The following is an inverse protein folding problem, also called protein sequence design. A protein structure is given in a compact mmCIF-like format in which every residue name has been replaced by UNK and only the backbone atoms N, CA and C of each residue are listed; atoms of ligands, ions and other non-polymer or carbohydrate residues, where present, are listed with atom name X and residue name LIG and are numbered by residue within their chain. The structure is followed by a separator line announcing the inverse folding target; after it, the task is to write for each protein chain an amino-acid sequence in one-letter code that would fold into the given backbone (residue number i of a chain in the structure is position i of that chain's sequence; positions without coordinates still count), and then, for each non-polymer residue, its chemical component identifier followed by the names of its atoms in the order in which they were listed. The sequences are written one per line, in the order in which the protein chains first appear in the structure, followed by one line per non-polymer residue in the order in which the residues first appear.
data_IF_762828216678
#
_entry.id   IF_762828216678
#
_cell.length_a   1.000
_cell.length_b   1.000
_cell.length_c   1.000
_cell.angle_alpha   90.00
_cell.angle_beta   90.00
_cell.angle_gamma   90.00
#
_symmetry.space_group_name_H-M   'P 1'
#
loop_
_entity.id
_entity.type
_entity.pdbx_description
1 polymer ?
#
# COMPACT_ATOMS: atom_id res chain seq x y z
N UNK A 1 -16.97 -2.84 20.39
CA UNK A 1 -18.75 -2.67 20.14
C UNK A 1 -19.36 -3.31 19.14
N UNK A 2 -20.36 -3.70 19.33
CA UNK A 2 -21.39 -5.48 18.78
C UNK A 2 -21.18 -5.92 20.43
N UNK A 3 -21.93 -7.32 19.46
CA UNK A 3 -22.30 -8.22 20.76
C UNK A 3 -22.52 -7.55 22.17
N UNK A 4 -23.13 -7.31 22.67
CA UNK A 4 -24.09 -6.91 23.95
C UNK A 4 -22.95 -5.92 24.59
N UNK A 5 -22.15 -5.96 24.10
CA UNK A 5 -20.91 -4.49 25.22
C UNK A 5 -21.43 -3.06 24.99
N UNK A 6 -22.55 -2.88 24.65
CA UNK A 6 -22.79 -1.31 24.65
C UNK A 6 -23.27 -0.97 26.33
N UNK A 7 -23.73 -2.24 27.26
CA UNK A 7 -24.67 -1.64 28.48
C UNK A 7 -22.85 -1.73 29.16
N UNK A 8 -22.01 -2.22 29.15
CA UNK A 8 -20.94 -2.31 29.85
C UNK A 8 -19.96 -0.69 29.12
N UNK A 9 -19.60 -0.16 27.72
CA UNK A 9 -19.73 0.77 27.37
C UNK A 9 -20.59 2.10 28.04
N UNK A 10 -22.11 1.77 28.33
CA UNK A 10 -22.41 3.07 28.88
C UNK A 10 -22.19 3.09 30.80
N UNK A 11 -21.99 1.86 30.86
CA UNK A 11 -21.46 2.44 32.38
C UNK A 11 -20.16 2.91 32.32
N UNK A 12 -19.49 2.75 31.67
CA UNK A 12 -17.44 3.15 32.12
C UNK A 12 -17.80 4.57 31.01
N UNK A 13 -18.44 4.84 30.02
CA UNK A 13 -18.59 6.38 30.37
C UNK A 13 -19.61 7.40 30.98
N UNK A 14 -20.54 7.00 31.46
CA UNK A 14 -21.24 7.66 33.03
C UNK A 14 -19.93 7.95 33.45
N UNK A 15 -18.93 6.65 34.29
CA UNK A 15 -18.18 7.14 35.51
C UNK A 15 -16.96 8.10 34.60
N UNK A 16 -16.51 7.56 34.04
CA UNK A 16 -15.38 8.38 33.35
C UNK A 16 -15.45 10.09 32.68
N UNK A 17 -17.13 10.71 32.75
CA UNK A 17 -17.52 11.76 32.34
C UNK A 17 -17.48 12.28 33.52
N UNK A 18 -17.72 11.80 34.81
CA UNK A 18 -17.62 12.35 36.45
C UNK A 18 -16.24 12.49 36.71
N UNK A 19 -15.19 11.24 36.51
CA UNK A 19 -13.93 11.03 37.56
C UNK A 19 -13.20 11.11 36.51
N UNK A 20 -13.04 11.49 34.74
CA UNK A 20 -12.38 11.61 34.40
C UNK A 20 -11.42 10.97 33.52
N UNK A 21 -10.49 10.66 32.55
CA UNK A 21 -9.87 9.43 31.94
C UNK A 21 -10.13 9.13 30.27
N UNK A 22 -9.55 8.38 29.96
CA UNK A 22 -9.46 7.79 28.69
C UNK A 22 -10.32 6.63 28.14
N UNK A 23 -11.36 6.63 27.00
CA UNK A 23 -11.76 5.81 26.60
C UNK A 23 -12.29 5.28 25.32
N UNK A 24 -11.90 4.91 24.86
CA UNK A 24 -11.85 3.75 23.25
C UNK A 24 -13.27 2.58 23.16
N UNK A 25 -13.73 3.34 22.75
CA UNK A 25 -15.17 2.48 21.46
C UNK A 25 -14.63 1.90 20.17
N UNK A 26 -14.36 0.35 20.06
CA UNK A 26 -13.87 0.13 19.31
C UNK A 26 -15.15 -0.24 18.35
N UNK A 27 -15.03 -0.13 17.09
CA UNK A 27 -15.65 -1.13 15.63
C UNK A 27 -16.73 -0.09 15.97
N UNK A 28 -17.21 1.26 16.44
CA UNK A 28 -18.70 1.63 16.20
C UNK A 28 -19.63 1.27 15.24
N UNK A 29 -19.24 1.08 14.03
CA UNK A 29 -20.15 0.42 12.78
C UNK A 29 -20.64 -0.08 13.09
N UNK A 30 -20.29 -1.12 13.87
CA UNK A 30 -20.84 -2.42 14.46
C UNK A 30 -22.32 -2.51 15.42
N UNK A 31 -22.65 -1.09 16.09
CA UNK A 31 -23.57 -0.39 16.90
C UNK A 31 -24.05 0.88 15.97
N UNK A 32 -24.63 1.09 15.33
CA UNK A 32 -25.05 2.38 14.61
C UNK A 32 -26.30 2.89 15.77
N UNK A 33 -27.21 1.82 16.38
CA UNK A 33 -28.07 2.45 17.22
C UNK A 33 -27.45 2.96 18.50
N UNK A 34 -26.37 2.87 18.73
CA UNK A 34 -26.06 3.24 20.71
C UNK A 34 -24.92 4.55 20.23
N UNK A 35 -24.86 4.75 18.65
CA UNK A 35 -23.82 5.99 18.83
C UNK A 35 -24.77 7.57 18.78
N UNK A 36 -25.80 7.32 18.61
CA UNK A 36 -27.09 8.74 18.84
C UNK A 36 -27.08 8.28 20.55
N UNK A 37 -26.97 7.50 21.08
CA UNK A 37 -27.79 7.50 22.58
C UNK A 37 -26.70 8.22 23.48
N UNK A 38 -25.35 7.80 22.98
CA UNK A 38 -23.82 8.01 23.29
C UNK A 38 -23.71 9.54 23.22
N UNK A 39 -24.23 10.40 22.14
CA UNK A 39 -23.93 11.72 21.82
C UNK A 39 -25.51 12.00 22.86
N UNK A 40 -26.91 11.87 22.99
CA UNK A 40 -27.41 12.37 24.22
C UNK A 40 -27.07 12.09 25.62
N UNK A 41 -25.88 11.06 25.65
CA UNK A 41 -25.08 10.87 27.63
C UNK A 41 -24.49 11.77 27.55
N UNK A 42 -23.71 12.16 26.89
CA UNK A 42 -22.55 13.09 26.64
C UNK A 42 -23.29 14.68 26.60
N UNK A 43 -24.41 14.75 25.48
CA UNK A 43 -24.60 16.57 25.82
C UNK A 43 -25.66 17.21 26.82
N UNK A 44 -26.42 16.17 27.49
CA UNK A 44 -27.18 16.17 28.99
C UNK A 44 -26.51 15.77 29.78
N UNK A 45 -25.25 15.64 29.80
CA UNK A 45 -24.17 16.49 31.24
C UNK A 45 -24.04 17.65 30.87
N UNK A 46 -24.40 18.65 32.08
CA UNK A 46 -23.84 19.96 32.40
C UNK A 46 -22.24 20.44 32.76
N UNK A 47 -21.69 19.23 33.19
CA UNK A 47 -20.26 19.12 34.10
C UNK A 47 -19.58 18.09 33.40
N UNK A 48 -18.75 18.40 32.73
CA UNK A 48 -17.49 17.33 32.02
C UNK A 48 -16.12 17.52 32.24
N UNK A 49 -15.79 16.27 32.98
CA UNK A 49 -14.44 15.83 33.91
C UNK A 49 -13.31 16.69 32.94
N UNK A 50 -12.29 17.52 33.09
CA UNK A 50 -11.85 17.62 32.47
C UNK A 50 -10.60 16.90 31.60
N UNK A 51 -10.31 15.90 32.08
CA UNK A 51 -9.24 15.30 31.81
C UNK A 51 -10.05 13.82 30.60
N UNK A 52 -11.66 13.76 31.16
CA UNK A 52 -11.90 13.05 29.92
C UNK A 52 -11.91 12.80 28.70
N UNK A 53 -11.32 11.93 28.22
CA UNK A 53 -11.46 11.93 26.56
C UNK A 53 -12.30 10.63 25.91
N UNK A 54 -13.14 10.96 25.49
CA UNK A 54 -13.65 9.90 24.20
C UNK A 54 -13.08 9.32 23.06
N UNK A 55 -12.38 8.25 22.82
CA UNK A 55 -11.91 7.56 21.35
C UNK A 55 -12.51 6.32 20.74
N UNK A 56 -12.88 7.26 19.46
CA UNK A 56 -14.04 6.54 18.81
C UNK A 56 -13.12 5.62 17.12
N UNK A 57 -13.24 4.52 17.16
CA UNK A 57 -13.22 3.38 16.01
C UNK A 57 -14.61 3.35 15.29
N UNK A 58 -14.27 3.55 13.74
CA UNK A 58 -15.59 3.34 13.06
C UNK A 58 -14.60 3.19 11.17
N UNK A 59 -15.65 2.08 10.84
CA UNK A 59 -15.48 2.14 9.53
C UNK A 59 -16.06 3.35 8.80
N UNK A 60 -16.24 3.08 7.12
CA UNK A 60 -17.09 4.48 6.68
C UNK A 60 -18.53 3.52 6.57
N UNK A 61 -19.37 3.94 7.24
CA UNK A 61 -20.88 3.60 7.27
C UNK A 61 -22.12 4.51 6.88
N UNK A 62 -22.74 4.19 5.81
CA UNK A 62 -23.66 5.24 5.21
C UNK A 62 -24.81 5.93 6.28
N UNK A 63 -25.40 4.84 7.28
CA UNK A 63 -26.05 4.71 8.51
C UNK A 63 -25.45 5.89 9.59
N UNK A 64 -24.09 5.72 9.64
CA UNK A 64 -22.98 6.49 10.63
C UNK A 64 -23.86 7.62 11.04
N UNK A 65 -24.16 8.47 12.17
CA UNK A 65 -24.90 9.60 12.29
C UNK A 65 -24.30 10.69 12.28
N UNK A 66 -24.65 11.64 11.48
CA UNK A 66 -24.12 12.84 11.11
C UNK A 66 -23.80 13.82 12.33
N UNK A 67 -24.70 13.29 13.21
CA UNK A 67 -24.69 14.65 14.54
C UNK A 67 -23.38 14.23 15.21
N UNK A 68 -23.26 13.23 15.58
CA UNK A 68 -22.23 12.62 15.77
C UNK A 68 -20.54 12.91 15.19
N UNK A 69 -20.28 13.22 14.01
CA UNK A 69 -19.45 13.34 13.15
C UNK A 69 -19.31 14.77 13.17
N UNK A 70 -20.49 15.43 13.18
CA UNK A 70 -20.13 17.31 13.22
C UNK A 70 -19.67 17.39 14.56
N UNK A 71 -20.10 16.75 15.79
CA UNK A 71 -19.61 17.30 17.56
C UNK A 71 -17.92 16.55 17.26
N UNK A 72 -17.65 15.73 16.58
CA UNK A 72 -16.24 14.86 16.49
C UNK A 72 -14.85 15.70 16.53
N UNK A 73 -14.16 15.62 16.54
CA UNK A 73 -12.72 15.86 15.90
C UNK A 73 -12.74 14.38 15.25
N UNK A 74 -12.48 14.57 13.88
CA UNK A 74 -11.89 13.33 12.77
C UNK A 74 -10.84 13.10 12.73
N UNK A 75 -10.08 12.26 12.54
CA UNK A 75 -9.24 11.87 12.43
C UNK A 75 -9.42 10.65 11.04
N UNK A 76 -8.63 10.77 9.92
CA UNK A 76 -8.77 9.19 8.96
C UNK A 76 -6.89 8.73 9.21
N UNK A 77 -7.30 7.83 9.45
CA UNK A 77 -6.10 6.84 9.37
C UNK A 77 -6.08 5.98 7.87
N UNK A 78 -5.82 6.66 7.45
CA UNK A 78 -5.89 6.06 6.13
C UNK A 78 -4.31 5.30 5.60
N UNK A 79 -4.06 3.98 5.04
CA UNK A 79 -3.03 2.83 4.97
C UNK A 79 -2.20 3.95 4.16
N UNK A 80 -0.46 4.03 4.19
CA UNK A 80 0.32 5.26 3.20
C UNK A 80 0.14 4.31 2.27
N UNK A 81 -0.87 4.94 1.38
CA UNK A 81 -0.82 4.90 -0.11
C UNK A 81 0.25 5.32 -1.05
N UNK A 82 0.29 4.99 -2.25
CA UNK A 82 1.23 5.17 -3.49
C UNK A 82 2.47 4.62 -3.54
N UNK A 83 3.12 4.94 -4.35
CA UNK A 83 4.26 4.43 -5.08
C UNK A 83 5.77 4.43 -3.83
N UNK A 84 5.84 5.55 -3.24
CA UNK A 84 6.78 5.31 -2.05
C UNK A 84 6.41 4.45 -0.80
N UNK A 85 4.79 4.54 -0.98
CA UNK A 85 4.90 3.48 0.85
C UNK A 85 4.61 2.42 0.26
N UNK A 86 4.21 1.86 -0.84
CA UNK A 86 4.59 0.22 -1.33
C UNK A 86 5.80 -0.17 -1.62
N UNK A 87 6.86 0.72 -1.77
CA UNK A 87 8.13 0.39 -1.87
C UNK A 87 8.86 0.28 -0.78
N UNK A 88 8.78 1.09 -0.28
CA UNK A 88 9.37 1.22 1.25
C UNK A 88 8.74 0.12 2.49
N UNK A 89 7.33 -0.53 2.12
CA UNK A 89 6.63 -1.66 2.62
C UNK A 89 7.52 -2.73 2.19
N UNK A 90 7.35 -3.17 1.15
CA UNK A 90 8.82 -4.06 0.60
C UNK A 90 10.08 -4.01 1.17
N UNK A 91 10.86 -2.77 1.01
CA UNK A 91 12.05 -2.87 1.43
C UNK A 91 11.94 -2.85 2.91
N UNK A 92 11.32 -2.97 3.91
CA UNK A 92 11.19 -3.06 5.39
C UNK A 92 11.33 -4.34 5.51
N UNK A 93 10.75 -5.29 4.23
CA UNK A 93 10.80 -6.91 5.05
C UNK A 93 12.32 -7.12 4.47
N UNK A 94 13.23 -6.36 3.75
CA UNK A 94 14.67 -6.57 3.64
C UNK A 94 15.45 -6.34 4.85
N UNK A 95 16.36 -7.60 4.75
CA UNK A 95 17.97 -7.04 5.72
C UNK A 95 19.17 -6.72 4.33
N UNK A 96 19.91 -6.48 5.42
CA UNK A 96 21.40 -5.91 4.14
C UNK A 96 21.54 -7.50 3.89
N UNK A 97 22.03 -8.70 4.78
CA UNK A 97 22.06 -9.89 3.73
C UNK A 97 21.65 -10.61 2.89
N UNK A 98 20.30 -10.06 2.52
CA UNK A 98 19.56 -10.09 1.61
C UNK A 98 19.59 -9.34 0.46
N UNK A 99 19.94 -7.93 0.46
CA UNK A 99 20.70 -7.25 -0.44
C UNK A 99 22.25 -7.91 -0.85
N UNK A 100 22.60 -8.50 -0.17
CA UNK A 100 24.35 -8.85 -0.31
C UNK A 100 24.14 -10.21 -1.28
N UNK A 101 23.02 -11.49 -1.31
CA UNK A 101 22.91 -12.90 -1.48
C UNK A 101 23.37 -13.08 -2.62
N UNK A 102 23.58 -11.91 -3.40
CA UNK A 102 24.40 -12.21 -4.54
C UNK A 102 24.95 -10.89 -5.37
N UNK A 103 26.28 -10.81 -5.41
CA UNK A 103 27.12 -10.29 -5.59
C UNK A 103 27.10 -9.51 -6.70
N UNK A 104 26.38 -10.02 -8.15
CA UNK A 104 25.80 -9.57 -9.27
C UNK A 104 25.41 -8.23 -9.39
N UNK A 105 25.96 -7.03 -10.33
CA UNK A 105 25.62 -5.55 -9.71
C UNK A 105 23.81 -5.69 -10.48
N UNK A 106 23.52 -6.76 -11.13
CA UNK A 106 21.97 -6.40 -11.53
C UNK A 106 21.35 -6.98 -10.64
N UNK A 107 21.46 -7.68 -9.44
CA UNK A 107 20.46 -8.05 -8.31
C UNK A 107 19.82 -6.77 -7.59
N UNK A 108 20.43 -5.42 -7.39
CA UNK A 108 20.06 -4.95 -6.53
C UNK A 108 18.80 -3.65 -7.71
N UNK A 109 19.23 -3.30 -8.91
CA UNK A 109 18.46 -2.81 -9.59
C UNK A 109 17.17 -3.75 -10.15
N UNK A 110 17.33 -5.31 -10.11
CA UNK A 110 16.48 -6.15 -10.49
C UNK A 110 15.05 -6.15 -9.07
N UNK A 111 15.81 -6.17 -8.02
CA UNK A 111 15.13 -6.51 -6.42
C UNK A 111 14.15 -4.85 -6.89
N UNK A 112 14.71 -3.61 -7.22
CA UNK A 112 14.26 -2.73 -6.82
C UNK A 112 12.91 -2.76 -8.32
N UNK A 113 13.46 -3.25 -9.28
CA UNK A 113 12.50 -3.16 -10.34
C UNK A 113 10.53 -3.80 -10.31
N UNK A 114 11.11 -4.77 -9.34
CA UNK A 114 10.18 -5.72 -8.88
C UNK A 114 9.50 -5.33 -7.70
N UNK A 115 10.03 -4.76 -7.11
CA UNK A 115 9.53 -3.86 -5.83
C UNK A 115 8.09 -2.58 -6.49
N UNK A 116 9.07 -1.96 -7.53
CA UNK A 116 8.31 -1.14 -8.15
C UNK A 116 7.49 -1.45 -8.93
N UNK A 117 7.13 -2.77 -9.84
CA UNK A 117 6.37 -3.63 -10.74
C UNK A 117 5.22 -3.82 -9.27
N UNK A 118 4.95 -4.63 -8.57
CA UNK A 118 4.80 -4.72 -7.44
C UNK A 118 3.61 -3.77 -6.68
N UNK A 119 4.66 -2.74 -6.48
CA UNK A 119 3.76 -1.68 -5.80
C UNK A 119 2.80 -0.65 -7.06
N UNK A 120 3.53 -0.77 -8.33
CA UNK A 120 2.30 -0.38 -9.08
C UNK A 120 0.83 -1.08 -9.30
N UNK A 121 0.67 -2.60 -9.44
CA UNK A 121 -0.05 -3.41 -10.26
C UNK A 121 -1.05 -3.25 -9.01
N UNK A 122 -0.16 -3.20 -7.35
CA UNK A 122 -1.65 -2.52 -5.97
C UNK A 122 -2.10 -1.42 -6.38
N UNK A 123 -1.49 -0.50 -6.55
CA UNK A 123 -1.43 0.74 -6.59
C UNK A 123 -2.27 1.27 -7.81
N UNK A 124 -2.78 0.86 -8.39
CA UNK A 124 -3.29 1.21 -10.06
C UNK A 124 -4.55 0.56 -9.53
N UNK A 125 -5.34 -0.07 -8.85
CA UNK A 125 -6.39 -0.56 -8.44
C UNK A 125 -7.49 0.62 -7.84
N UNK A 126 -6.66 1.68 -7.78
CA UNK A 126 -7.20 2.74 -7.42
C UNK A 126 -8.12 3.43 -8.22
N UNK A 127 -7.56 3.23 -9.56
CA UNK A 127 -7.94 3.61 -10.25
C UNK A 127 -9.30 3.43 -11.17
N UNK A 128 -9.64 2.56 -10.18
CA UNK A 128 -10.80 1.52 -11.03
C UNK A 128 -11.00 0.63 -12.38
N UNK A 129 -11.55 0.92 -13.34
CA UNK A 129 -11.46 0.45 -14.71
C UNK A 129 -10.74 0.97 -15.61
N UNK A 130 -10.00 2.13 -15.25
CA UNK A 130 -9.08 3.03 -15.46
C UNK A 130 -7.67 2.38 -15.61
N UNK A 131 -7.60 1.47 -14.33
CA UNK A 131 -6.48 1.05 -13.78
C UNK A 131 -6.66 -0.80 -14.21
N UNK A 132 -7.48 -1.60 -13.80
CA UNK A 132 -7.66 -2.73 -14.36
C UNK A 132 -9.27 -3.26 -14.48
N UNK A 133 -9.54 -3.60 -15.14
CA UNK A 133 -10.86 -4.20 -15.50
C UNK A 133 -11.22 -5.21 -14.68
N UNK A 134 -10.73 -5.81 -13.82
CA UNK A 134 -10.78 -6.80 -13.11
C UNK A 134 -10.18 -6.24 -12.25
N UNK A 135 -10.67 -6.02 -10.55
CA UNK A 135 -9.86 -5.64 -9.25
C UNK A 135 -9.27 -6.75 -8.71
N UNK A 136 -7.71 -7.57 -9.10
CA UNK A 136 -7.27 -8.60 -9.20
C UNK A 136 -6.36 -7.51 -7.31
N UNK A 137 -6.21 -9.32 -7.16
CA UNK A 137 -5.62 -8.72 -5.05
C UNK A 137 -3.84 -10.02 -5.99
N UNK A 138 -2.75 -8.89 -6.05
CA UNK A 138 -1.78 -9.18 -5.94
C UNK A 138 -0.84 -9.08 -4.25
N UNK A 139 -0.64 -10.03 -3.88
CA UNK A 139 0.09 -9.89 -2.92
C UNK A 139 1.49 -10.55 -2.53
N UNK A 140 2.06 -10.53 -1.30
CA UNK A 140 3.55 -10.80 -1.26
C UNK A 140 3.77 -11.99 -1.35
N UNK A 141 3.30 -12.83 -1.96
CA UNK A 141 3.18 -14.21 -2.56
C UNK A 141 4.08 -13.95 -3.82
N UNK A 142 3.27 -13.28 -4.54
CA UNK A 142 3.54 -12.83 -6.10
C UNK A 142 4.98 -12.30 -6.06
N UNK A 143 5.24 -11.72 -5.08
CA UNK A 143 6.30 -10.63 -4.64
C UNK A 143 7.38 -11.37 -4.46
N UNK A 144 7.27 -12.41 -3.51
CA UNK A 144 7.96 -13.14 -3.34
C UNK A 144 9.11 -14.14 -4.26
N UNK A 145 7.55 -15.27 -4.48
CA UNK A 145 8.04 -15.63 -5.81
C UNK A 145 8.66 -15.26 -6.75
N UNK A 146 8.67 -13.75 -7.28
CA UNK A 146 9.14 -13.27 -8.19
C UNK A 146 10.26 -12.70 -7.73
N UNK A 147 11.24 -12.45 -6.75
CA UNK A 147 12.10 -12.05 -6.26
C UNK A 147 13.21 -13.81 -6.33
N UNK A 148 12.29 -14.70 -5.96
CA UNK A 148 13.27 -15.82 -5.50
C UNK A 148 13.05 -16.21 -7.14
N UNK A 149 12.45 -16.05 -7.95
CA UNK A 149 13.08 -16.21 -9.58
C UNK A 149 13.95 -15.82 -9.78
N UNK A 150 14.08 -14.50 -9.84
CA UNK A 150 15.08 -13.51 -10.67
C UNK A 150 16.35 -13.87 -9.54
N UNK A 151 16.46 -14.12 -8.46
CA UNK A 151 17.74 -14.98 -7.79
C UNK A 151 18.04 -16.10 -8.45
N UNK A 152 17.30 -16.92 -8.49
CA UNK A 152 17.82 -18.41 -9.03
C UNK A 152 18.00 -18.00 -10.91
N UNK A 153 17.71 -17.34 -11.18
CA UNK A 153 18.15 -16.91 -12.68
C UNK A 153 19.04 -15.95 -13.04
N UNK A 154 19.71 -15.44 -11.77
CA UNK A 154 20.57 -14.78 -11.35
C UNK A 154 21.82 -15.52 -11.43
N UNK A 155 21.96 -16.64 -10.25
CA UNK A 155 22.79 -17.53 -10.11
C UNK A 155 23.03 -18.28 -10.89
N UNK A 156 22.25 -19.01 -12.28
CA UNK A 156 22.52 -19.79 -12.69
C UNK A 156 22.45 -19.04 -14.71
N UNK A 157 22.83 -17.68 -14.44
CA UNK A 157 23.25 -17.01 -15.91
C UNK A 157 24.47 -17.44 -16.19
N UNK A 158 24.99 -17.86 -17.29
CA UNK A 158 25.61 -17.69 -17.87
C UNK A 158 26.76 -16.32 -18.41
N UNK A 159 27.61 -15.64 -17.92
CA UNK A 159 27.83 -14.42 -17.76
C UNK A 159 27.97 -13.92 -19.33
N UNK A 160 28.38 -14.81 -20.52
CA UNK A 160 28.65 -14.50 -21.33
C UNK A 160 27.50 -14.49 -22.43
N UNK A 161 26.18 -15.22 -22.35
CA UNK A 161 24.89 -14.90 -22.53
C UNK A 161 24.27 -13.80 -21.73
N UNK A 162 24.65 -13.23 -20.75
CA UNK A 162 23.94 -12.20 -20.19
C UNK A 162 22.32 -13.25 -19.60
N UNK A 163 21.49 -11.71 -19.33
CA UNK A 163 19.87 -11.91 -18.94
C UNK A 163 18.85 -12.29 -19.88
N UNK A 164 18.90 -13.61 -19.99
CA UNK A 164 17.03 -14.14 -20.49
C UNK A 164 16.01 -12.80 -20.41
N UNK A 165 15.71 -11.60 -20.93
CA UNK A 165 14.82 -11.13 -20.98
C UNK A 165 13.28 -11.93 -20.87
N UNK A 166 13.49 -12.53 -22.45
CA UNK A 166 12.43 -13.32 -22.80
C UNK A 166 11.75 -14.40 -21.47
N UNK A 167 12.75 -15.29 -20.53
CA UNK A 167 12.37 -15.39 -20.04
C UNK A 167 11.77 -14.70 -18.50
N UNK A 168 12.65 -13.85 -18.21
CA UNK A 168 11.98 -12.52 -17.34
C UNK A 168 10.69 -11.92 -17.47
N UNK A 169 10.58 -11.73 -18.56
CA UNK A 169 9.51 -10.90 -18.75
C UNK A 169 8.14 -11.92 -18.96
N UNK A 170 8.41 -13.26 -19.57
CA UNK A 170 7.23 -14.15 -18.96
C UNK A 170 7.07 -14.91 -18.16
N UNK A 171 8.05 -14.90 -17.49
CA UNK A 171 8.06 -15.05 -15.78
C UNK A 171 7.20 -14.45 -15.16
N UNK A 172 7.38 -12.88 -14.88
CA UNK A 172 6.56 -12.06 -14.45
C UNK A 172 5.48 -11.79 -14.82
N UNK A 173 5.53 -11.40 -16.13
CA UNK A 173 4.02 -11.15 -16.66
C UNK A 173 2.83 -12.20 -17.24
N UNK A 174 3.49 -13.84 -17.26
CA UNK A 174 2.63 -14.61 -17.39
C UNK A 174 2.61 -15.55 -16.28
N UNK A 175 3.24 -15.51 -15.88
CA UNK A 175 3.40 -16.71 -14.62
C UNK A 175 2.93 -16.10 -13.06
N UNK A 176 4.01 -15.68 -12.84
CA UNK A 176 3.84 -14.75 -11.22
C UNK A 176 2.94 -13.72 -11.44
N UNK A 177 2.57 -13.08 -11.63
CA UNK A 177 1.66 -11.72 -11.71
C UNK A 177 0.81 -12.08 -12.63
N UNK A 178 1.05 -12.75 -14.04
CA UNK A 178 -0.30 -12.63 -14.96
C UNK A 178 -0.77 -14.16 -14.51
N UNK A 179 -0.58 -15.12 -13.48
CA UNK A 179 -1.66 -16.33 -13.47
C UNK A 179 -3.00 -16.02 -12.61
N UNK A 180 -2.99 -14.62 -11.82
CA UNK A 180 -4.12 -13.76 -11.31
C UNK A 180 -5.04 -13.23 -12.22
N UNK A 181 -4.69 -12.45 -13.58
CA UNK A 181 -5.09 -11.60 -14.73
C UNK A 181 -6.15 -12.95 -15.43
N UNK A 182 -6.92 -12.16 -15.85
CA UNK A 182 -7.79 -12.91 -16.51
C UNK A 182 -8.66 -12.44 -17.92
N UNK A 183 -8.43 -10.85 -17.84
CA UNK A 183 -8.69 -10.71 -18.82
C UNK A 183 -7.66 -9.93 -20.00
N UNK A 184 -8.26 -9.83 -21.17
CA UNK A 184 -7.00 -9.81 -21.98
C UNK A 184 -6.42 -8.51 -22.27
N UNK A 185 -6.89 -7.51 -22.21
CA UNK A 185 -6.59 -6.38 -21.82
C UNK A 185 -5.68 -6.01 -20.56
N UNK A 186 -5.95 -6.33 -19.56
CA UNK A 186 -5.41 -6.55 -18.66
C UNK A 186 -3.97 -7.36 -18.54
N UNK A 187 -4.22 -8.00 -19.44
CA UNK A 187 -2.94 -8.94 -19.20
C UNK A 187 -2.19 -8.59 -20.59
N UNK A 188 -2.45 -8.02 -21.44
CA UNK A 188 -1.59 -6.82 -21.91
C UNK A 188 -0.84 -5.62 -21.53
N UNK A 189 -1.35 -5.14 -20.48
CA UNK A 189 -0.87 -4.34 -19.96
C UNK A 189 0.10 -4.57 -19.17
N UNK A 190 -0.27 -5.58 -18.08
CA UNK A 190 0.79 -6.10 -17.63
C UNK A 190 2.38 -6.47 -18.19
N UNK A 191 1.78 -7.43 -19.11
CA UNK A 191 3.14 -7.78 -20.18
C UNK A 191 3.31 -6.12 -20.96
N UNK A 192 3.00 -5.23 -21.23
CA UNK A 192 4.02 -3.74 -21.30
C UNK A 192 4.53 -3.32 -20.30
N UNK A 193 4.21 -3.44 -18.93
CA UNK A 193 5.23 -3.17 -17.92
C UNK A 193 5.76 -3.73 -18.34
N UNK A 194 6.20 -5.03 -18.05
CA UNK A 194 7.06 -6.59 -18.28
C UNK A 194 8.36 -5.91 -19.05
N UNK A 195 7.66 -5.80 -20.60
CA UNK A 195 8.43 -5.71 -21.54
C UNK A 195 9.56 -3.93 -21.59
N UNK A 196 8.93 -3.00 -20.98
CA UNK A 196 8.86 -1.59 -20.94
C UNK A 196 10.20 -1.57 -19.60
N UNK A 197 9.73 -2.34 -18.65
CA UNK A 197 11.19 -1.80 -17.46
C UNK A 197 12.10 -3.12 -17.13
N UNK A 198 11.66 -4.49 -17.82
CA UNK A 198 12.70 -5.87 -17.76
C UNK A 198 13.31 -6.07 -18.97
N UNK A 199 14.45 -4.93 -19.50
CA UNK A 199 14.97 -5.18 -20.56
C UNK A 199 16.41 -4.39 -20.46
N UNK A 200 17.56 -4.60 -21.09
CA UNK A 200 19.03 -4.39 -21.09
C UNK A 200 19.14 -2.85 -20.71
N UNK A 201 18.41 -1.96 -21.04
CA UNK A 201 17.84 -0.09 -20.66
C UNK A 201 17.78 -0.61 -19.10
N UNK A 202 17.25 -1.23 -18.04
CA UNK A 202 16.98 -1.38 -17.09
C UNK A 202 18.44 -0.91 -15.49
N UNK A 203 19.57 -1.36 -16.26
CA UNK A 203 20.97 -0.64 -15.97
C UNK A 203 21.70 0.77 -16.06
N UNK A 204 20.71 0.89 -17.23
CA UNK A 204 21.30 2.56 -17.79
C UNK A 204 21.23 3.39 -16.62
N UNK A 205 22.05 4.36 -16.11
CA UNK A 205 22.18 5.45 -15.47
C UNK A 205 20.63 6.46 -15.72
N UNK A 206 20.27 6.81 -16.57
CA UNK A 206 19.78 7.54 -17.31
C UNK A 206 18.19 6.44 -17.16
N UNK A 207 17.83 5.55 -17.10
CA UNK A 207 16.76 4.79 -16.91
C UNK A 207 16.08 5.08 -15.82
N UNK A 208 14.71 5.28 -15.83
CA UNK A 208 13.27 6.01 -14.71
C UNK A 208 12.10 4.98 -15.48
N UNK A 209 11.68 4.53 -14.68
CA UNK A 209 9.98 3.90 -15.09
C UNK A 209 9.00 5.07 -15.00
N UNK A 210 9.15 6.21 -14.79
CA UNK A 210 8.46 7.50 -14.64
C UNK A 210 9.10 8.49 -14.75
N UNK A 211 8.99 10.00 -15.09
CA UNK A 211 9.49 10.88 -14.91
C UNK A 211 9.79 11.17 -13.42
N UNK A 212 11.37 11.73 -12.64
CA UNK A 212 11.62 11.40 -11.54
C UNK A 212 11.52 9.93 -10.64
N UNK A 213 10.82 8.90 -11.24
CA UNK A 213 11.21 6.91 -10.56
C UNK A 213 12.28 6.46 -11.10
N UNK A 214 13.67 6.99 -10.49
CA UNK A 214 14.82 6.50 -10.72
C UNK A 214 15.12 4.97 -10.23
N UNK A 215 16.21 4.40 -10.56
CA UNK A 215 16.48 3.18 -9.78
C UNK A 215 18.02 3.71 -8.48
N UNK A 216 17.79 3.89 -7.77
CA UNK A 216 18.91 4.47 -6.68
C UNK A 216 20.28 3.60 -6.56
N UNK A 217 21.34 4.03 -7.37
CA UNK A 217 22.51 3.81 -7.44
C UNK A 217 23.26 3.70 -6.29
N UNK A 218 23.14 2.92 -5.13
CA UNK A 218 23.65 2.46 -3.92
C UNK A 218 23.33 1.09 -3.46
N UNK A 219 24.14 0.97 -2.53
CA UNK A 219 24.26 -0.15 -1.81
C UNK A 219 24.08 -1.00 -0.81
N UNK A 220 24.03 0.21 0.23
CA UNK A 220 23.29 0.02 1.74
C UNK A 220 21.82 -0.18 1.00
N UNK A 221 21.26 -0.93 2.48
CA UNK A 221 19.59 -0.74 2.31
C UNK A 221 19.37 0.70 2.98
N UNK A 222 20.10 1.13 4.16
CA UNK A 222 19.86 2.18 4.68
C UNK A 222 19.82 3.29 3.59
N UNK A 223 20.52 3.24 2.45
CA UNK A 223 20.81 4.42 1.32
C UNK A 223 20.01 4.23 0.51
N UNK A 224 19.47 2.56 0.40
CA UNK A 224 17.68 2.71 -0.52
C UNK A 224 16.52 3.24 0.45
N UNK A 225 16.70 3.19 1.39
CA UNK A 225 15.34 4.06 2.58
C UNK A 225 15.61 5.09 2.26
N UNK A 226 16.81 5.75 2.70
CA UNK A 226 17.00 7.02 2.50
C UNK A 226 16.19 8.04 0.63
N UNK A 227 16.58 7.11 -0.47
CA UNK A 227 16.12 7.37 -1.31
C UNK A 227 14.82 6.96 -1.73
N UNK A 228 14.09 6.23 -1.47
CA UNK A 228 12.47 6.43 -1.39
C UNK A 228 11.94 6.72 -0.57
N UNK A 229 12.52 7.80 0.80
CA UNK A 229 11.85 8.63 1.28
C UNK A 229 11.94 10.00 0.38
N UNK A 230 12.82 10.22 -0.43
CA UNK A 230 13.36 11.26 -1.29
C UNK A 230 12.17 11.29 -2.65
N UNK A 231 11.59 9.87 -2.85
CA UNK A 231 10.33 10.20 -4.04
C UNK A 231 9.13 10.81 -3.04
N UNK A 232 8.59 11.81 -4.14
CA UNK A 232 7.20 12.15 -3.91
C UNK A 232 6.34 11.71 -3.06
N UNK A 233 5.54 12.65 -2.19
CA UNK A 233 4.66 11.99 -1.38
C UNK A 233 3.28 11.65 -2.73
N UNK A 234 3.13 12.39 -3.46
CA UNK A 234 2.26 12.42 -4.31
C UNK A 234 2.33 11.76 -5.12
N UNK A 235 1.78 10.78 -6.14
CA UNK A 235 1.98 10.06 -7.01
C UNK A 235 1.81 10.72 -8.53
N UNK A 236 2.32 11.24 -9.48
CA UNK A 236 2.28 11.24 -10.98
C UNK A 236 1.45 10.43 -11.77
N UNK A 237 0.46 10.71 -12.48
CA UNK A 237 -0.83 9.51 -13.28
C UNK A 237 0.00 8.95 -14.43
N UNK A 238 1.48 9.51 -14.25
CA UNK A 238 2.27 9.21 -15.43
C UNK A 238 3.38 8.12 -14.93
N UNK A 239 3.36 7.92 -13.05
CA UNK A 239 4.29 6.80 -12.81
C UNK A 239 3.74 5.46 -12.82
N UNK A 240 2.30 5.39 -13.45
CA UNK A 240 1.83 4.45 -13.36
C UNK A 240 0.92 4.10 -15.11
N UNK A 241 2.05 5.08 -16.17
CA UNK A 241 1.57 4.81 -17.07
C UNK A 241 0.20 5.74 -17.51
N UNK A 242 -0.45 6.34 -17.10
CA UNK A 242 -1.96 6.85 -17.25
C UNK A 242 -1.69 8.17 -17.12
N UNK A 243 -2.51 9.30 -17.94
CA UNK A 243 -2.70 10.12 -18.31
C UNK A 243 -2.87 10.95 -17.11
N UNK A 244 -2.67 12.48 -17.19
CA UNK A 244 -2.54 13.26 -16.05
C UNK A 244 -4.28 13.71 -16.37
N UNK A 245 -5.13 14.17 -16.94
CA UNK A 245 -6.31 14.13 -17.07
C UNK A 245 -6.89 12.89 -15.97
N UNK A 246 -6.73 11.57 -15.58
CA UNK A 246 -7.20 10.48 -14.56
C UNK A 246 -7.27 11.73 -13.07
N UNK A 247 -6.64 12.54 -12.66
CA UNK A 247 -6.76 13.12 -11.57
C UNK A 247 -7.86 14.03 -11.34
N UNK A 248 -8.29 14.15 -12.77
CA UNK A 248 -9.88 14.64 -12.53
C UNK A 248 -11.06 14.29 -12.62
N UNK A 249 -11.13 13.40 -12.46
CA UNK A 249 -12.48 12.20 -12.87
C UNK A 249 -12.65 11.67 -11.06
#
# INVERSE_FOLDING_TARGET
MGQGQEIHAKRLVSNLLTTGGWILLQNCHLSLAYVPELLSQINEIEHIHPEFRLWVTTEVHTQFPISFLQTSIKFTNEPPQGIRAGIKRTYATFTQDYLDINNRPQWKPMIYAISFLHTTVQERRKFGSLGWNIAYEFNTSDLNASLQFVQNHLDDMDPKLGIDWKCVTYMLGEIQYGGRVTDDFDNRLLNTYCKLWFNENLFNSEFEFAPGYKIPHVQKLSEFINAINEIPLYDSPQAFGLHENVNIT
#
